data_IF_537737407842
#
_entry.id   IF_537737407842
#
_cell.length_a   1.000
_cell.length_b   1.000
_cell.length_c   1.000
_cell.angle_alpha   90.00
_cell.angle_beta   90.00
_cell.angle_gamma   90.00
#
_symmetry.space_group_name_H-M   'P 1'
#
loop_
_entity.id
_entity.type
_entity.pdbx_description
1 polymer ?
#
# COMPACT_ATOMS: atom_id res chain seq x y z
N UNK A 1 -4.64 -36.29 -2.78
CA UNK A 1 -4.06 -36.75 -1.58
C UNK A 1 -3.98 -35.13 -0.73
N UNK A 2 -4.70 -35.69 0.58
CA UNK A 2 -5.12 -34.25 1.42
C UNK A 2 -3.65 -33.88 2.00
N UNK A 3 -3.16 -33.11 2.33
CA UNK A 3 -1.75 -32.34 3.04
C UNK A 3 -2.26 -31.31 3.86
N UNK A 4 -1.76 -31.27 5.11
CA UNK A 4 -2.35 -30.60 6.53
C UNK A 4 -0.98 -29.52 6.61
N UNK A 5 -1.61 -28.64 6.22
CA UNK A 5 -0.36 -26.99 6.78
C UNK A 5 -0.71 -26.22 7.62
N UNK A 6 0.48 -25.88 8.03
CA UNK A 6 -0.01 -24.73 9.42
C UNK A 6 -0.37 -23.80 8.94
N UNK A 7 0.23 -23.22 8.25
CA UNK A 7 -0.20 -22.05 7.08
C UNK A 7 -0.04 -21.74 5.94
N UNK A 8 -1.13 -20.89 5.47
CA UNK A 8 -1.10 -20.52 3.65
C UNK A 8 -0.33 -20.11 3.43
N UNK A 9 0.21 -19.16 4.01
CA UNK A 9 1.39 -18.13 3.14
C UNK A 9 2.67 -18.81 3.80
N UNK A 10 3.33 -19.71 4.46
CA UNK A 10 4.43 -20.24 4.48
C UNK A 10 5.13 -20.32 3.59
N UNK A 11 6.53 -20.47 3.52
CA UNK A 11 7.52 -21.56 2.44
C UNK A 11 7.15 -22.61 2.02
N UNK A 12 7.00 -22.84 3.30
CA UNK A 12 7.07 -24.85 3.73
C UNK A 12 5.79 -25.14 2.99
N UNK A 13 4.17 -24.27 3.37
CA UNK A 13 3.01 -24.95 2.76
C UNK A 13 3.51 -24.86 0.88
N UNK A 14 4.30 -23.80 0.35
CA UNK A 14 4.60 -23.42 -1.19
C UNK A 14 5.50 -24.74 -1.94
N UNK A 15 6.10 -25.11 -0.52
CA UNK A 15 7.15 -26.52 -1.63
C UNK A 15 6.25 -27.90 -1.31
N UNK A 16 5.83 -27.97 0.11
CA UNK A 16 4.94 -29.43 0.33
C UNK A 16 3.67 -29.13 -1.33
N UNK A 17 3.75 -28.28 -1.55
CA UNK A 17 2.35 -28.18 -2.47
C UNK A 17 2.62 -28.66 -3.72
N UNK A 18 4.10 -28.02 -4.06
CA UNK A 18 5.29 -28.58 -5.21
C UNK A 18 5.62 -29.78 -5.54
N UNK A 19 5.95 -29.93 -4.20
CA UNK A 19 6.32 -31.67 -3.82
C UNK A 19 5.44 -33.07 -4.03
N UNK A 20 3.94 -32.20 -3.95
CA UNK A 20 2.59 -33.15 -4.36
C UNK A 20 2.13 -32.69 -5.59
N UNK A 21 2.50 -32.18 -6.45
CA UNK A 21 1.88 -31.99 -7.66
C UNK A 21 2.40 -32.33 -8.49
N UNK A 22 1.58 -33.36 -9.14
CA UNK A 22 1.14 -34.11 -10.32
C UNK A 22 0.98 -33.59 -11.84
N UNK A 23 0.17 -32.43 -11.67
CA UNK A 23 -0.85 -31.00 -12.76
C UNK A 23 0.42 -30.70 -12.91
N UNK A 24 -0.04 -30.54 -14.51
CA UNK A 24 0.04 -29.14 -15.49
C UNK A 24 0.18 -27.46 -14.73
N UNK A 25 -0.91 -27.56 -14.22
CA UNK A 25 -1.08 -26.03 -13.44
C UNK A 25 -1.47 -26.78 -11.97
N UNK A 26 -1.90 -25.54 -10.84
CA UNK A 26 -2.12 -25.71 -9.81
C UNK A 26 -2.71 -24.62 -9.53
N UNK A 27 -4.11 -24.52 -8.49
CA UNK A 27 -4.69 -23.43 -8.17
C UNK A 27 -4.43 -23.28 -6.40
N UNK A 28 -3.84 -22.08 -6.94
CA UNK A 28 -3.99 -21.81 -5.13
C UNK A 28 -5.33 -21.04 -4.72
N UNK A 29 -5.85 -21.20 -4.24
CA UNK A 29 -6.96 -20.28 -3.10
C UNK A 29 -6.36 -19.64 -1.46
N UNK A 30 -6.09 -18.18 -1.74
CA UNK A 30 -5.17 -17.69 -1.12
C UNK A 30 -6.00 -17.05 0.25
N UNK A 31 -7.07 -17.49 0.34
CA UNK A 31 -8.10 -17.80 1.17
C UNK A 31 -9.02 -18.59 2.07
N UNK A 32 -9.30 -18.47 2.89
CA UNK A 32 -10.44 -19.79 3.75
C UNK A 32 -11.67 -19.19 3.16
N UNK A 33 -12.37 -19.15 2.20
CA UNK A 33 -13.64 -18.73 2.03
C UNK A 33 -14.28 -19.52 1.02
N UNK A 34 -15.73 -20.01 0.94
CA UNK A 34 -16.11 -20.40 -0.10
C UNK A 34 -16.40 -19.79 -0.95
N UNK A 35 -15.86 -20.65 -2.46
CA UNK A 35 -15.44 -20.17 -3.47
C UNK A 35 -16.61 -20.65 -4.47
N UNK A 36 -17.37 -19.88 -5.75
CA UNK A 36 -18.18 -20.81 -6.47
C UNK A 36 -17.26 -20.03 -7.69
N UNK A 37 -17.69 -21.48 -8.55
CA UNK A 37 -17.39 -21.22 -10.06
C UNK A 37 -18.11 -20.73 -10.79
N UNK A 38 -17.66 -19.72 -11.69
CA UNK A 38 -18.70 -19.23 -12.50
C UNK A 38 -18.57 -20.37 -13.83
N UNK A 39 -19.36 -20.07 -14.97
CA UNK A 39 -19.58 -21.32 -15.54
C UNK A 39 -18.57 -21.23 -17.03
N UNK A 40 -17.44 -22.49 -17.28
CA UNK A 40 -16.71 -22.55 -17.45
C UNK A 40 -15.50 -21.77 -17.19
N UNK A 41 -15.58 -20.94 -16.26
CA UNK A 41 -14.12 -20.57 -15.44
C UNK A 41 -12.94 -21.51 -15.40
N UNK A 42 -13.08 -22.48 -14.94
CA UNK A 42 -11.73 -23.11 -15.08
C UNK A 42 -11.18 -23.63 -16.13
N UNK A 43 -12.21 -24.08 -17.15
CA UNK A 43 -11.71 -24.14 -18.41
C UNK A 43 -11.28 -22.88 -19.33
N UNK A 44 -11.74 -21.57 -19.06
CA UNK A 44 -11.11 -20.28 -19.32
C UNK A 44 -9.63 -19.59 -18.77
N UNK A 45 -9.68 -20.05 -17.55
CA UNK A 45 -8.23 -19.92 -16.74
C UNK A 45 -6.95 -20.78 -17.92
N UNK A 46 -7.60 -21.73 -17.85
CA UNK A 46 -6.73 -23.20 -18.61
C UNK A 46 -6.07 -22.30 -19.74
N UNK A 47 -6.89 -22.22 -20.07
CA UNK A 47 -7.22 -21.72 -21.92
C UNK A 47 -5.81 -20.36 -22.33
N UNK A 48 -6.57 -19.80 -20.99
CA UNK A 48 -6.02 -18.40 -21.28
C UNK A 48 -4.27 -18.76 -20.54
N UNK A 49 -4.25 -19.38 -19.58
CA UNK A 49 -2.37 -20.03 -19.18
C UNK A 49 -1.99 -20.46 -21.01
N UNK A 50 -2.41 -21.06 -21.34
CA UNK A 50 -2.29 -22.00 -22.33
C UNK A 50 -1.65 -21.32 -23.82
N UNK A 51 -2.65 -20.43 -23.84
CA UNK A 51 -2.67 -19.54 -25.24
C UNK A 51 -1.90 -18.47 -24.66
N UNK A 52 -1.66 -17.60 -23.55
CA UNK A 52 -0.42 -16.83 -23.50
C UNK A 52 0.79 -17.54 -22.39
N UNK A 53 0.48 -18.52 -22.15
CA UNK A 53 1.93 -19.01 -21.56
C UNK A 53 2.61 -18.46 -19.79
N UNK A 54 1.89 -17.64 -19.52
CA UNK A 54 1.81 -17.04 -18.83
C UNK A 54 2.10 -18.44 -17.60
N UNK A 55 3.00 -17.46 -16.55
CA UNK A 55 3.09 -18.67 -15.18
C UNK A 55 2.27 -18.40 -14.00
N UNK A 56 1.41 -17.28 -14.03
CA UNK A 56 0.11 -17.15 -13.46
C UNK A 56 -0.83 -16.07 -13.72
N UNK A 57 -1.79 -16.79 -13.85
CA UNK A 57 -3.30 -16.39 -14.38
C UNK A 57 -4.29 -16.33 -12.71
N UNK A 58 -4.73 -14.92 -13.09
CA UNK A 58 -5.74 -14.73 -12.17
C UNK A 58 -6.93 -13.88 -12.85
N UNK A 59 -8.16 -13.19 -12.16
CA UNK A 59 -9.37 -12.61 -12.74
C UNK A 59 -9.81 -11.86 -11.76
N UNK A 60 -11.10 -11.18 -12.34
CA UNK A 60 -12.10 -10.64 -11.31
C UNK A 60 -12.52 -11.45 -10.87
N UNK A 61 -13.71 -11.54 -10.00
CA UNK A 61 -14.86 -11.76 -9.12
C UNK A 61 -15.44 -11.23 -8.89
N UNK A 62 -16.71 -12.11 -8.29
CA UNK A 62 -18.01 -10.99 -7.49
C UNK A 62 -17.36 -11.72 -5.94
N UNK A 63 -17.90 -10.52 -4.96
CA UNK A 63 -17.90 -11.00 -4.03
C UNK A 63 -19.13 -10.93 -3.11
N UNK A 64 -19.53 -11.27 -2.03
CA UNK A 64 -20.75 -11.85 -1.34
C UNK A 64 -20.49 -10.42 -0.09
N UNK A 65 -20.76 -9.55 -0.05
CA UNK A 65 -21.05 -9.02 1.73
C UNK A 65 -22.31 -8.68 2.21
N UNK A 66 -22.51 -9.25 2.82
CA UNK A 66 -23.39 -9.10 4.10
C UNK A 66 -24.89 -9.63 3.17
N UNK A 67 -25.13 -10.87 2.09
CA UNK A 67 -25.88 -11.55 1.81
C UNK A 67 -25.79 -10.83 0.02
N UNK A 68 -24.99 -9.94 -0.12
CA UNK A 68 -25.44 -8.83 -1.72
C UNK A 68 -24.41 -9.20 -2.53
N UNK A 69 -24.90 -9.21 -3.51
CA UNK A 69 -23.48 -10.06 -4.72
C UNK A 69 -23.20 -8.55 -5.08
N UNK A 70 -21.38 -8.14 -5.58
CA UNK A 70 -20.81 -7.20 -5.65
C UNK A 70 -19.84 -7.23 -6.86
N UNK A 71 -19.17 -6.67 -7.70
CA UNK A 71 -18.56 -6.98 -8.72
C UNK A 71 -17.61 -6.53 -7.83
N UNK A 72 -16.44 -7.07 -8.09
CA UNK A 72 -14.79 -6.33 -7.92
C UNK A 72 -13.95 -7.44 -8.62
N UNK A 73 -13.62 -5.52 -9.24
CA UNK A 73 -12.79 -5.88 -10.69
C UNK A 73 -11.52 -5.94 -9.32
N UNK A 74 -10.49 -6.33 -10.35
CA UNK A 74 -8.85 -6.53 -10.09
C UNK A 74 -8.11 -5.82 -11.10
N UNK A 75 -6.79 -5.03 -10.95
CA UNK A 75 -6.03 -4.32 -11.98
C UNK A 75 -5.63 -5.06 -12.29
N UNK A 76 -4.64 -5.13 -13.86
CA UNK A 76 -3.41 -5.37 -14.50
C UNK A 76 -2.37 -5.24 -13.61
N UNK A 77 -1.82 -6.83 -13.50
CA UNK A 77 -0.31 -6.52 -12.91
C UNK A 77 0.57 -5.32 -13.76
N UNK A 78 1.63 -4.84 -13.17
CA UNK A 78 2.36 -4.18 -13.18
C UNK A 78 3.33 -4.66 -12.87
N UNK A 79 4.58 -4.84 -14.14
CA UNK A 79 5.99 -5.60 -14.00
C UNK A 79 6.65 -4.32 -13.07
N UNK A 80 7.53 -4.77 -11.66
CA UNK A 80 7.89 -4.43 -10.87
C UNK A 80 7.05 -3.64 -9.87
N UNK A 81 5.81 -3.63 -9.50
CA UNK A 81 4.96 -3.70 -8.85
C UNK A 81 5.53 -4.35 -7.44
N UNK A 82 5.76 -4.33 -5.73
CA UNK A 82 6.39 -4.89 -4.73
C UNK A 82 5.41 -4.78 -3.65
N UNK A 83 4.22 -4.03 -4.14
CA UNK A 83 3.55 -4.48 -3.29
C UNK A 83 3.09 -5.50 -2.57
N UNK A 84 3.02 -5.85 -1.07
CA UNK A 84 2.42 -7.40 -0.79
C UNK A 84 1.51 -7.42 -0.38
N UNK A 85 0.18 -6.16 -0.48
CA UNK A 85 -0.91 -6.10 -0.81
C UNK A 85 -1.82 -6.26 -1.89
N UNK A 86 -1.02 -6.06 -3.17
CA UNK A 86 -1.81 -6.25 -4.41
C UNK A 86 -2.62 -6.98 -4.26
N UNK A 87 -3.87 -6.95 -5.12
CA UNK A 87 -5.19 -7.88 -5.33
C UNK A 87 -5.21 -8.44 -6.48
N UNK A 88 -4.69 -9.48 -6.44
CA UNK A 88 -4.88 -10.55 -7.47
C UNK A 88 -5.92 -11.70 -7.34
N UNK A 89 -7.43 -11.38 -6.28
CA UNK A 89 -8.53 -12.35 -6.40
C UNK A 89 -7.89 -13.03 -5.06
N UNK A 90 -8.67 -14.10 -4.64
CA UNK A 90 -8.49 -15.37 -4.19
C UNK A 90 -7.93 -16.65 -4.48
N UNK A 91 -7.80 -16.53 -6.22
CA UNK A 91 -7.18 -17.72 -7.03
C UNK A 91 -6.81 -17.42 -7.91
N UNK A 92 -5.72 -18.00 -7.84
CA UNK A 92 -4.33 -18.03 -8.41
C UNK A 92 -4.22 -19.64 -9.38
N UNK A 93 -4.05 -19.44 -11.00
CA UNK A 93 -3.78 -20.37 -11.52
C UNK A 93 -2.24 -20.70 -12.13
N UNK A 94 -1.34 -21.08 -11.35
CA UNK A 94 -0.17 -21.14 -11.19
C UNK A 94 0.49 -22.32 -12.44
N UNK A 95 1.76 -22.27 -13.08
CA UNK A 95 2.10 -23.39 -14.08
C UNK A 95 3.05 -24.15 -12.90
N UNK A 96 2.47 -25.34 -12.93
CA UNK A 96 3.26 -26.48 -11.94
C UNK A 96 4.78 -26.45 -11.95
N UNK A 97 5.11 -26.45 -13.11
CA UNK A 97 6.69 -26.57 -13.18
C UNK A 97 7.44 -25.14 -12.61
N UNK A 98 6.84 -23.96 -13.03
CA UNK A 98 7.40 -22.93 -11.88
C UNK A 98 7.43 -22.77 -10.49
N UNK A 99 6.44 -23.21 -10.11
CA UNK A 99 6.38 -24.07 -8.63
C UNK A 99 7.63 -24.80 -7.79
N UNK A 100 7.63 -26.17 -8.83
CA UNK A 100 9.03 -26.78 -8.74
C UNK A 100 10.37 -26.20 -8.85
N UNK A 101 10.55 -25.29 -9.37
CA UNK A 101 11.42 -24.24 -10.29
C UNK A 101 11.72 -23.40 -8.69
N UNK A 102 10.60 -22.75 -8.16
CA UNK A 102 10.96 -22.06 -7.25
C UNK A 102 10.92 -23.16 -5.88
N UNK A 103 10.57 -24.06 -5.66
CA UNK A 103 10.64 -24.63 -4.59
C UNK A 103 12.42 -24.97 -4.54
N UNK A 104 12.86 -25.63 -5.80
CA UNK A 104 14.21 -25.71 -5.87
C UNK A 104 15.08 -24.69 -5.79
N UNK A 105 15.15 -24.07 -5.76
CA UNK A 105 16.32 -22.95 -5.32
C UNK A 105 16.59 -22.61 -4.40
N UNK A 106 18.36 -22.86 -4.44
CA UNK A 106 19.50 -23.34 -3.42
C UNK A 106 19.45 -21.78 -2.16
N UNK A 107 18.80 -20.95 -2.63
CA UNK A 107 18.67 -19.43 -2.48
C UNK A 107 17.65 -18.88 -1.53
N UNK A 108 16.48 -19.58 -1.70
CA UNK A 108 15.19 -19.30 -1.24
C UNK A 108 15.26 -19.26 0.12
N UNK A 109 14.50 -17.74 0.23
CA UNK A 109 14.76 -17.81 2.09
C UNK A 109 13.14 -18.10 2.26
N UNK A 110 13.34 -18.75 3.54
CA UNK A 110 12.13 -19.58 4.86
C UNK A 110 11.46 -18.74 5.50
N UNK A 111 9.56 -18.25 4.99
CA UNK A 111 8.89 -17.49 5.25
C UNK A 111 8.08 -18.28 6.28
N UNK A 112 7.57 -17.64 7.41
CA UNK A 112 6.40 -17.90 7.89
C UNK A 112 5.22 -17.67 6.79
N UNK A 113 5.31 -15.87 7.04
CA UNK A 113 4.10 -15.03 6.73
C UNK A 113 4.29 -14.63 5.32
N UNK A 114 5.76 -14.54 4.63
CA UNK A 114 5.70 -13.87 3.48
C UNK A 114 5.86 -15.57 1.99
N UNK A 115 5.90 -16.50 2.16
CA UNK A 115 5.71 -17.22 1.34
C UNK A 115 5.37 -16.97 -0.04
N UNK A 116 4.15 -16.83 0.09
CA UNK A 116 3.67 -16.62 -0.81
C UNK A 116 3.64 -15.51 -1.27
N UNK A 117 4.02 -14.43 -1.14
CA UNK A 117 4.38 -12.88 -1.42
C UNK A 117 5.78 -13.19 -2.44
N UNK A 118 6.88 -14.03 -1.66
CA UNK A 118 7.98 -14.30 -2.57
C UNK A 118 7.91 -15.46 -3.51
N UNK A 119 7.21 -16.07 -3.41
CA UNK A 119 6.25 -16.90 -4.61
C UNK A 119 6.06 -15.96 -5.62
N UNK A 120 5.20 -15.05 -5.60
CA UNK A 120 5.06 -13.88 -6.50
C UNK A 120 5.80 -13.32 -6.97
N UNK A 121 6.77 -12.66 -6.33
CA UNK A 121 8.15 -12.02 -6.76
C UNK A 121 8.96 -13.04 -7.30
N UNK A 122 8.92 -14.46 -7.20
CA UNK A 122 9.96 -15.10 -7.63
C UNK A 122 9.08 -15.16 -9.37
N UNK A 123 7.68 -15.45 -9.45
CA UNK A 123 6.74 -15.42 -10.37
C UNK A 123 7.31 -14.29 -11.49
N UNK A 124 6.97 -13.08 -10.56
CA UNK A 124 7.21 -12.18 -11.85
C UNK A 124 8.68 -11.90 -13.06
N UNK A 125 9.94 -12.80 -11.99
CA UNK A 125 10.63 -12.51 -12.61
C UNK A 125 11.16 -13.69 -13.76
N UNK A 126 10.34 -14.49 -13.93
CA UNK A 126 10.28 -15.50 -14.97
C UNK A 126 9.56 -15.77 -15.94
N UNK A 127 8.26 -14.75 -15.61
CA UNK A 127 7.44 -14.66 -16.79
C UNK A 127 6.05 -14.23 -16.50
N UNK A 128 4.89 -14.07 -17.34
CA UNK A 128 4.00 -12.74 -17.41
C UNK A 128 3.22 -13.54 -16.08
N UNK A 129 2.63 -12.61 -15.72
CA UNK A 129 1.28 -12.76 -14.63
C UNK A 129 0.21 -11.88 -15.29
N UNK A 130 -0.62 -12.92 -15.70
CA UNK A 130 -2.17 -12.46 -16.63
C UNK A 130 -2.87 -12.16 -16.12
N UNK A 131 -3.55 -11.20 -16.17
CA UNK A 131 -5.09 -10.98 -15.83
C UNK A 131 -6.04 -11.09 -16.73
N UNK A 132 -6.95 -11.84 -16.21
CA UNK A 132 -7.97 -12.22 -16.95
C UNK A 132 -9.56 -10.93 -16.64
N UNK A 133 -9.89 -10.27 -17.59
CA UNK A 133 -10.95 -8.94 -16.96
C UNK A 133 -12.27 -9.86 -17.21
N UNK A 134 -12.43 -10.69 -16.73
CA UNK A 134 -13.82 -11.13 -16.65
C UNK A 134 -13.83 -12.08 -15.24
N UNK A 135 -15.55 -11.97 -14.77
CA UNK A 135 -15.90 -12.02 -13.61
C UNK A 135 -16.04 -13.50 -13.28
N UNK A 136 -15.09 -14.61 -13.05
CA UNK A 136 -14.79 -15.89 -13.67
C UNK A 136 -15.50 -16.96 -11.68
N UNK A 137 -15.56 -16.10 -10.92
CA UNK A 137 -15.90 -16.52 -9.70
C UNK A 137 -16.16 -16.04 -8.70
N UNK A 138 -17.47 -16.45 -7.74
CA UNK A 138 -17.55 -15.57 -6.40
C UNK A 138 -16.91 -16.21 -5.40
N UNK A 139 -16.47 -15.43 -4.71
CA UNK A 139 -16.18 -15.41 -3.08
C UNK A 139 -17.22 -14.83 -1.84
N UNK A 140 -17.23 -15.42 -0.99
CA UNK A 140 -17.73 -14.54 0.48
C UNK A 140 -17.10 -13.84 1.06
N UNK A 141 -16.97 -12.52 1.46
CA UNK A 141 -16.16 -11.77 2.34
C UNK A 141 -16.66 -11.99 3.54
N UNK A 142 -15.75 -12.76 3.94
CA UNK A 142 -15.56 -13.20 5.72
C UNK A 142 -14.44 -12.09 6.32
N UNK A 143 -15.58 -11.57 6.98
CA UNK A 143 -14.41 -10.27 7.44
C UNK A 143 -13.46 -11.00 8.99
N UNK A 144 -12.68 -11.60 8.94
CA UNK A 144 -12.26 -12.59 9.79
C UNK A 144 -11.37 -11.49 10.48
N UNK A 145 -10.63 -10.59 10.42
CA UNK A 145 -10.27 -10.08 11.13
C UNK A 145 -10.59 -9.12 12.66
N UNK A 146 -9.27 -9.56 13.12
CA UNK A 146 -9.46 -9.78 14.96
C UNK A 146 -9.76 -8.02 15.33
N UNK A 147 -9.40 -7.15 14.92
CA UNK A 147 -9.06 -5.88 15.58
C UNK A 147 -10.73 -5.05 14.88
N UNK A 148 -11.22 -5.43 13.80
CA UNK A 148 -11.91 -4.65 13.46
C UNK A 148 -11.99 -3.32 12.50
N UNK A 149 -10.41 -2.92 12.88
CA UNK A 149 -9.68 -1.56 11.49
C UNK A 149 -9.71 -2.00 10.55
N UNK A 150 -10.18 -1.22 9.42
CA UNK A 150 -9.73 -1.83 8.42
C UNK A 150 -8.96 -1.16 7.70
N UNK A 151 -8.42 -0.05 8.19
CA UNK A 151 -7.54 1.30 7.29
C UNK A 151 -5.98 1.29 7.92
N UNK A 152 -5.40 0.48 9.02
CA UNK A 152 -3.96 0.52 9.83
C UNK A 152 -3.62 -0.70 9.74
N UNK A 153 -4.31 -1.46 9.71
CA UNK A 153 -3.82 -2.77 10.66
C UNK A 153 -2.46 -3.31 9.99
N UNK A 154 -1.81 -2.64 8.59
CA UNK A 154 -0.66 -3.13 8.11
C UNK A 154 0.17 -2.50 9.25
N UNK A 155 0.25 -1.26 10.06
CA UNK A 155 1.01 -0.42 11.06
C UNK A 155 1.12 -0.80 12.40
N UNK A 156 0.11 -2.17 12.77
CA UNK A 156 -0.23 -2.73 13.90
C UNK A 156 0.92 -3.19 14.70
N UNK A 157 1.78 -2.80 15.82
CA UNK A 157 3.02 -3.26 16.40
C UNK A 157 2.54 -5.28 16.49
N UNK A 158 1.45 -5.91 16.46
CA UNK A 158 1.22 -7.08 17.05
C UNK A 158 1.38 -8.16 15.33
N UNK A 159 1.60 -7.14 14.40
CA UNK A 159 2.03 -7.31 12.53
C UNK A 159 3.49 -7.06 12.14
N UNK A 160 3.87 -7.06 13.58
CA UNK A 160 5.35 -6.71 12.63
C UNK A 160 6.54 -8.19 12.08
N UNK A 161 6.30 -8.86 13.01
CA UNK A 161 6.80 -10.13 12.17
C UNK A 161 6.55 -10.28 11.01
N UNK A 162 4.86 -10.71 10.68
CA UNK A 162 4.87 -10.33 9.07
C UNK A 162 5.39 -9.50 8.09
N UNK A 163 5.50 -7.73 8.47
CA UNK A 163 6.22 -6.86 8.28
C UNK A 163 7.58 -6.77 8.11
N UNK A 164 8.41 -7.68 8.75
CA UNK A 164 9.95 -7.89 8.88
C UNK A 164 10.06 -8.72 7.53
N UNK A 165 9.22 -10.12 7.73
CA UNK A 165 9.62 -11.50 6.45
C UNK A 165 9.13 -10.42 4.88
N UNK A 166 7.55 -9.56 4.77
CA UNK A 166 7.53 -9.13 3.58
C UNK A 166 8.68 -8.15 3.35
N UNK A 167 9.60 -7.37 4.13
CA UNK A 167 10.43 -6.50 4.17
C UNK A 167 11.97 -7.27 3.30
N UNK A 168 12.07 -8.77 4.13
CA UNK A 168 13.06 -9.23 3.48
C UNK A 168 12.89 -9.96 2.35
N UNK A 169 11.55 -10.17 2.10
CA UNK A 169 11.17 -11.13 0.39
C UNK A 169 11.43 -9.74 -0.45
N UNK A 170 10.43 -8.58 -0.05
CA UNK A 170 11.09 -7.52 -1.08
C UNK A 170 12.33 -7.39 -1.09
N UNK A 171 13.23 -7.43 -0.18
CA UNK A 171 14.84 -6.93 -0.23
C UNK A 171 15.48 -7.76 -1.00
N UNK A 172 15.25 -9.21 -0.83
CA UNK A 172 15.79 -10.40 -2.18
C UNK A 172 15.21 -10.68 -3.18
N UNK A 173 14.18 -9.57 -3.63
CA UNK A 173 13.87 -10.02 -4.57
C UNK A 173 14.28 -8.67 -5.42
N UNK A 174 14.63 -7.43 -4.66
CA UNK A 174 15.76 -6.38 -5.67
C UNK A 174 17.05 -6.75 -5.64
N UNK A 175 17.43 -7.21 -4.76
CA UNK A 175 18.72 -7.64 -4.99
C UNK A 175 19.09 -8.66 -6.29
N UNK A 176 17.84 -9.46 -6.39
CA UNK A 176 17.87 -10.32 -7.96
C UNK A 176 17.76 -9.97 -9.14
N UNK A 177 17.21 -8.92 -8.88
CA UNK A 177 17.01 -7.68 -10.29
C UNK A 177 17.91 -6.58 -10.36
N UNK A 178 18.52 -6.76 -9.80
CA UNK A 178 19.41 -5.83 -9.63
C UNK A 178 19.27 -4.17 -9.08
N UNK A 179 18.14 -4.02 -8.50
CA UNK A 179 17.21 -3.01 -8.15
C UNK A 179 17.17 -2.48 -6.89
N UNK A 180 17.77 -3.01 -5.77
CA UNK A 180 18.24 -2.98 -4.42
C UNK A 180 19.26 -1.64 -4.77
N UNK A 181 18.85 -0.12 -3.74
CA UNK A 181 19.62 0.62 -3.83
C UNK A 181 20.73 0.96 -2.81
N UNK A 182 22.15 0.97 -3.09
CA UNK A 182 23.39 0.81 -2.14
C UNK A 182 23.43 2.03 -1.46
N UNK A 183 22.82 2.06 -0.54
CA UNK A 183 23.16 3.08 0.53
C UNK A 183 24.45 3.72 0.72
N UNK A 184 25.69 3.33 0.25
CA UNK A 184 26.63 3.76 0.04
C UNK A 184 26.66 4.83 -0.80
N UNK A 185 26.37 4.78 -2.41
CA UNK A 185 25.93 5.86 -2.83
C UNK A 185 25.12 7.01 -2.30
N UNK A 186 24.66 7.12 -1.43
CA UNK A 186 23.81 8.15 -0.34
C UNK A 186 24.77 9.25 -0.62
N UNK A 187 24.52 10.57 -0.85
CA UNK A 187 25.51 11.58 -0.34
C UNK A 187 24.27 12.31 0.44
N UNK A 188 24.45 12.80 1.87
CA UNK A 188 24.27 13.93 2.21
C UNK A 188 23.84 14.98 2.15
N UNK A 189 23.32 15.40 1.71
CA UNK A 189 22.64 17.31 1.79
C UNK A 189 23.55 17.84 2.42
N UNK A 190 24.27 18.57 1.97
CA UNK A 190 25.22 20.30 2.56
C UNK A 190 24.25 20.97 3.24
N UNK A 191 23.85 20.84 4.33
CA UNK A 191 22.93 22.05 4.56
C UNK A 191 23.51 23.42 5.50
N UNK A 192 24.61 23.08 5.75
CA UNK A 192 25.81 23.88 6.98
C UNK A 192 25.66 25.34 6.16
N UNK A 193 25.22 25.71 4.65
CA UNK A 193 25.64 27.23 4.12
C UNK A 193 24.24 27.48 4.29
N UNK A 194 23.06 26.80 4.45
CA UNK A 194 21.91 28.01 4.81
C UNK A 194 21.37 27.99 6.29
N UNK A 195 21.09 29.52 6.65
CA UNK A 195 20.83 29.65 7.98
C UNK A 195 18.79 29.55 7.61
N UNK A 196 18.21 28.56 8.62
CA UNK A 196 16.82 28.82 8.00
C UNK A 196 16.28 29.39 9.60
N UNK A 197 15.24 30.10 9.08
CA UNK A 197 14.62 30.71 10.22
C UNK A 197 13.83 30.13 11.35
N UNK A 198 13.57 29.21 10.59
CA UNK A 198 12.54 27.91 10.88
C UNK A 198 13.10 26.89 10.70
N UNK A 199 13.62 25.99 11.99
CA UNK A 199 13.33 24.79 11.69
C UNK A 199 12.99 23.62 10.47
N UNK A 200 11.63 23.66 11.23
CA UNK A 200 10.96 23.00 10.47
C UNK A 200 9.49 24.16 9.86
N UNK A 201 8.80 23.51 8.90
CA UNK A 201 7.67 24.11 8.41
C UNK A 201 6.28 23.22 8.08
N UNK A 202 4.95 23.39 8.85
CA UNK A 202 3.90 22.54 9.01
C UNK A 202 2.96 23.02 8.18
N UNK A 203 2.85 22.05 7.09
CA UNK A 203 1.96 22.82 5.56
C UNK A 203 0.77 22.29 5.67
N UNK A 204 -0.64 22.95 5.85
CA UNK A 204 -2.10 22.53 5.90
C UNK A 204 -2.50 23.19 4.76
N UNK A 205 -2.75 22.46 3.65
CA UNK A 205 -3.80 22.61 2.33
C UNK A 205 -5.27 22.61 3.06
N UNK A 206 -5.99 23.83 2.56
CA UNK A 206 -7.30 23.39 3.32
C UNK A 206 -7.99 23.68 2.38
N UNK A 207 -9.53 23.41 2.30
CA UNK A 207 -10.87 23.49 1.38
C UNK A 207 -11.62 23.55 2.08
N UNK A 208 -12.83 24.30 2.41
CA UNK A 208 -14.20 24.05 3.36
C UNK A 208 -13.79 23.52 4.49
N UNK A 209 -13.41 23.55 5.40
CA UNK A 209 -12.81 22.45 6.83
C UNK A 209 -13.33 23.51 8.18
N UNK A 210 -14.27 24.74 7.84
CA UNK A 210 -14.53 25.18 9.12
C UNK A 210 -14.91 24.14 10.76
N UNK A 211 -15.34 23.01 10.64
CA UNK A 211 -15.43 21.97 11.43
C UNK A 211 -13.76 21.47 12.27
N UNK A 212 -13.05 21.64 11.31
CA UNK A 212 -11.74 20.83 11.91
C UNK A 212 -10.27 21.66 12.04
N UNK A 213 -10.43 22.68 11.16
CA UNK A 213 -9.22 23.35 10.97
C UNK A 213 -8.72 24.17 11.87
N UNK A 214 -10.11 24.46 12.95
CA UNK A 214 -9.20 25.06 14.47
C UNK A 214 -8.14 23.85 15.47
N UNK A 215 -8.66 22.83 15.27
CA UNK A 215 -8.25 21.55 15.87
C UNK A 215 -6.56 21.42 15.23
N UNK A 216 -6.87 21.19 13.95
CA UNK A 216 -5.30 20.93 13.25
C UNK A 216 -4.54 21.98 13.32
N UNK A 217 -4.90 22.87 13.51
CA UNK A 217 -4.14 24.43 13.28
C UNK A 217 -3.09 24.47 14.86
N UNK A 218 -4.54 24.35 15.81
CA UNK A 218 -4.27 24.45 17.47
C UNK A 218 -3.44 23.19 18.03
N UNK A 219 -3.48 21.87 17.52
CA UNK A 219 -2.72 20.86 17.30
C UNK A 219 -1.15 21.03 16.85
N UNK A 220 -1.55 21.55 15.56
CA UNK A 220 0.50 21.64 15.25
C UNK A 220 0.94 22.94 16.07
N UNK A 221 0.65 24.37 16.00
CA UNK A 221 1.38 24.72 17.17
C UNK A 221 1.22 24.55 19.00
N UNK A 222 0.37 23.84 19.33
CA UNK A 222 0.67 23.19 20.76
C UNK A 222 2.00 22.20 20.60
N UNK A 223 2.74 21.94 19.88
CA UNK A 223 4.33 21.03 20.07
C UNK A 223 5.12 22.01 20.29
N UNK A 224 5.69 21.14 21.71
CA UNK A 224 6.54 21.45 22.21
C UNK A 224 7.86 21.37 21.44
N UNK A 225 9.03 22.00 20.80
CA UNK A 225 10.22 21.66 20.45
C UNK A 225 10.76 22.58 20.86
N UNK A 226 12.59 22.18 20.67
CA UNK A 226 13.70 22.81 20.91
C UNK A 226 13.99 23.78 19.68
N UNK A 227 13.37 23.53 18.36
CA UNK A 227 13.93 24.70 17.39
C UNK A 227 12.44 25.60 17.58
N UNK A 228 12.48 26.72 16.42
CA UNK A 228 11.53 27.01 16.06
C UNK A 228 10.96 26.64 14.64
N UNK A 229 10.14 26.53 14.78
CA UNK A 229 8.68 26.21 13.41
C UNK A 229 7.77 26.88 13.09
N UNK A 230 7.51 27.20 11.72
CA UNK A 230 5.72 27.55 11.64
C UNK A 230 4.88 26.92 10.75
N UNK A 231 3.69 27.21 11.36
CA UNK A 231 2.35 26.62 10.32
C UNK A 231 1.99 27.50 9.26
N UNK A 232 2.20 26.84 8.31
CA UNK A 232 1.12 27.51 6.98
C UNK A 232 0.37 26.58 6.49
N UNK A 233 -1.08 27.82 6.99
CA UNK A 233 -2.12 27.38 5.77
C UNK A 233 -2.48 27.31 4.55
N UNK A 234 -2.48 26.80 3.65
CA UNK A 234 -2.77 27.08 2.40
C UNK A 234 -4.78 27.47 1.93
N UNK A 235 -5.33 28.47 2.18
CA UNK A 235 -6.62 28.35 2.07
C UNK A 235 -7.16 28.49 0.96
N UNK A 236 -7.05 27.58 -0.10
CA UNK A 236 -7.16 26.97 -1.82
C UNK A 236 -8.78 28.02 -1.40
N UNK A 237 -9.37 29.15 -1.17
CA UNK A 237 -10.66 29.61 -1.65
C UNK A 237 -11.80 29.35 -1.24
N UNK A 238 -11.49 28.87 0.42
CA UNK A 238 -12.72 28.68 1.03
C UNK A 238 -13.56 29.66 1.43
N UNK A 239 -15.43 28.88 0.94
CA UNK A 239 -16.28 29.82 0.90
C UNK A 239 -16.89 29.43 2.30
N UNK A 240 -16.52 28.78 3.70
CA UNK A 240 -17.78 28.28 4.75
C UNK A 240 -16.75 29.05 5.44
N UNK A 241 -16.77 29.11 7.35
CA UNK A 241 -15.68 29.69 8.25
C UNK A 241 -14.44 30.12 7.86
N UNK A 242 -13.51 28.76 7.67
CA UNK A 242 -12.61 28.24 7.27
C UNK A 242 -11.31 29.45 7.29
N UNK A 243 -11.78 30.70 6.82
CA UNK A 243 -10.86 31.86 6.62
C UNK A 243 -11.05 32.73 8.00
N UNK A 244 -12.47 32.87 8.57
CA UNK A 244 -12.50 33.62 9.62
C UNK A 244 -11.90 33.05 10.60
N UNK A 245 -11.66 31.46 10.68
CA UNK A 245 -11.48 30.57 12.43
C UNK A 245 -10.28 30.65 12.05
N UNK A 246 -9.69 31.02 10.61
CA UNK A 246 -7.95 30.84 10.85
C UNK A 246 -7.72 32.74 11.28
N UNK A 247 -7.84 33.38 10.92
CA UNK A 247 -7.97 34.89 11.32
C UNK A 247 -8.20 34.86 12.84
N UNK A 248 -8.75 34.37 13.33
CA UNK A 248 -9.45 34.42 14.98
C UNK A 248 -8.15 34.05 15.75
N UNK A 249 -7.76 32.80 15.00
CA UNK A 249 -6.47 32.00 15.86
C UNK A 249 -5.09 32.92 15.87
N UNK A 250 -4.65 33.68 14.33
CA UNK A 250 -3.44 33.99 14.51
C UNK A 250 -3.88 35.81 15.50
N UNK A 251 -4.92 35.77 15.93
CA UNK A 251 -4.98 37.34 16.50
C UNK A 251 -4.77 36.53 17.60
N UNK A 252 -5.61 35.58 18.52
CA UNK A 252 -5.15 34.86 19.98
C UNK A 252 -4.09 35.06 19.70
N UNK A 253 -2.96 34.37 18.91
CA UNK A 253 -1.36 34.02 18.80
C UNK A 253 -0.92 35.14 19.13
N UNK A 254 -1.06 36.40 18.69
CA UNK A 254 -0.41 37.74 18.34
C UNK A 254 -0.73 38.47 19.55
N UNK A 255 -1.70 38.35 20.51
CA UNK A 255 -1.94 38.61 21.71
C UNK A 255 -1.29 38.15 22.88
N UNK A 256 -1.22 36.73 22.75
CA UNK A 256 -0.33 35.79 24.13
C UNK A 256 1.37 35.80 23.79
N UNK A 257 1.38 36.54 22.91
CA UNK A 257 3.23 36.96 22.89
C UNK A 257 4.03 35.70 22.80
N UNK A 258 3.75 34.54 23.08
CA UNK A 258 4.40 33.51 23.53
C UNK A 258 5.61 33.46 22.29
N UNK A 259 7.09 33.60 22.34
CA UNK A 259 7.98 33.64 21.53
C UNK A 259 8.34 32.35 20.88
N UNK A 260 7.85 31.33 22.12
CA UNK A 260 8.23 29.51 21.71
C UNK A 260 6.75 28.89 20.95
N UNK A 261 5.73 29.94 20.71
CA UNK A 261 4.70 29.13 20.12
C UNK A 261 5.13 29.34 18.21
N UNK A 262 4.99 28.10 17.41
CA UNK A 262 5.13 28.26 16.10
C UNK A 262 4.36 29.47 15.53
N UNK A 263 4.95 30.55 14.87
CA UNK A 263 4.35 31.26 13.87
C UNK A 263 2.95 30.38 12.72
N UNK A 264 1.96 31.30 13.03
CA UNK A 264 1.00 30.60 11.96
C UNK A 264 0.97 31.78 10.87
N UNK A 265 1.53 31.16 9.70
CA UNK A 265 1.00 32.08 8.74
C UNK A 265 -0.14 31.57 7.53
N UNK A 266 -0.93 32.21 6.59
CA UNK A 266 -1.93 32.06 6.11
C UNK A 266 -1.77 32.40 4.44
N UNK A 267 -2.01 32.13 3.64
CA UNK A 267 -2.11 31.95 2.08
C UNK A 267 -3.26 31.93 1.45
N UNK A 268 -3.65 32.81 0.27
CA UNK A 268 -5.04 32.43 -0.27
C UNK A 268 -4.02 32.64 -1.60
N UNK A 269 -4.14 31.63 -2.41
CA UNK A 269 -3.69 31.64 -3.93
C UNK A 269 -4.26 32.64 -4.49
N UNK A 270 -3.46 33.55 -5.36
CA UNK A 270 -4.09 34.34 -6.51
C UNK A 270 -4.83 33.60 -7.83
N UNK A 271 -4.87 32.13 -7.72
CA UNK A 271 -5.69 31.74 -8.38
C UNK A 271 -6.34 30.36 -7.91
N UNK A 272 -7.60 29.80 -8.33
CA UNK A 272 -8.52 28.80 -7.14
C UNK A 272 -8.23 27.47 -8.33
N UNK A 273 -7.26 27.23 -9.20
CA UNK A 273 -7.52 25.95 -9.77
C UNK A 273 -6.56 25.15 -9.32
N UNK A 274 -5.31 25.53 -8.22
CA UNK A 274 -4.48 25.03 -7.72
C UNK A 274 -5.18 23.57 -6.63
N UNK A 275 -4.82 22.26 -7.44
CA UNK A 275 -4.88 20.64 -6.73
C UNK A 275 -3.75 21.15 -4.99
N UNK A 276 -4.19 19.91 -4.72
CA UNK A 276 -3.39 19.92 -3.61
C UNK A 276 -1.96 19.78 -3.36
N UNK A 277 -1.00 18.98 -4.72
CA UNK A 277 0.33 19.43 -4.61
C UNK A 277 0.37 21.21 -5.20
N UNK A 278 0.05 21.91 -5.72
CA UNK A 278 -0.11 23.24 -6.19
C UNK A 278 -0.13 23.95 -4.67
N UNK A 279 -0.82 23.64 -4.10
CA UNK A 279 -0.82 24.13 -2.71
C UNK A 279 0.24 24.24 -1.79
N UNK A 280 0.87 22.89 -1.57
CA UNK A 280 1.99 22.60 -1.12
C UNK A 280 3.02 23.21 -1.92
N UNK A 281 3.58 22.71 -2.69
CA UNK A 281 4.60 23.83 -3.95
C UNK A 281 4.75 25.44 -3.63
N UNK A 282 3.03 26.03 -2.99
CA UNK A 282 2.98 27.26 -2.38
C UNK A 282 3.11 27.43 -1.20
N UNK A 283 3.17 26.53 -0.71
CA UNK A 283 3.56 26.92 1.20
C UNK A 283 5.35 27.07 1.31
N UNK A 284 6.13 25.16 0.27
CA UNK A 284 6.94 25.85 0.11
C UNK A 284 7.89 26.49 -0.80
N UNK A 285 7.78 27.15 -1.38
CA UNK A 285 7.94 28.69 -1.81
C UNK A 285 7.17 29.54 -1.31
N UNK A 286 7.20 29.74 -0.24
CA UNK A 286 6.85 30.98 0.62
C UNK A 286 7.57 31.31 1.46
N UNK A 287 8.25 32.51 1.22
CA UNK A 287 9.45 33.25 1.93
C UNK A 287 8.66 33.17 3.70
#
# INVERSE_FOLDING_TARGET
TFIVVDRLESSNTVSSIAENTDADYVIICTKATPIRWGLYALERFLRTADDTGAVMVYSDHYSVREGKLEKHPVIDYQAGSLRDDFDFGSLWLVKAQNLLDYAAQQDRQEYQFAGLYDLRLYLSRVGEIFHINEFLYTEDELDTRKSGEKQFDYVNPRNREVQIEMEKACTHHLEKVGALVDTNYYRQPDFDEQEFEYEASVIIPVFNREKTIADAVKSALSQKTSFKFNVIVVNNHSTDRTGEILSEIAHEMEERNDKQAGRLVQIVPDRNDLGIGGCWNMAINSD
#
